data_IF_117028203044
#
_entry.id   IF_117028203044
#
_cell.length_a   1.000
_cell.length_b   1.000
_cell.length_c   1.000
_cell.angle_alpha   90.00
_cell.angle_beta   90.00
_cell.angle_gamma   90.00
#
_symmetry.space_group_name_H-M   'P 1'
#
loop_
_entity.id
_entity.type
_entity.pdbx_description
1 polymer ?
#
# COMPACT_ATOMS: atom_id res chain seq x y z
N UNK A 1 -4.96 14.89 -20.21
CA UNK A 1 -4.95 16.50 -19.82
C UNK A 1 -3.35 16.38 -20.19
N UNK A 2 -2.81 17.62 -19.68
CA UNK A 2 -1.37 17.73 -20.43
C UNK A 2 -0.36 17.42 -19.18
N UNK A 3 -0.86 17.35 -17.70
CA UNK A 3 -0.39 17.22 -16.38
C UNK A 3 -1.02 16.12 -15.71
N UNK A 4 -0.85 15.54 -14.29
CA UNK A 4 -1.84 15.20 -13.63
C UNK A 4 -1.72 15.71 -12.23
N UNK A 5 -2.11 17.68 -12.22
CA UNK A 5 -2.32 18.32 -11.72
C UNK A 5 -3.48 18.13 -10.71
N UNK A 6 -3.92 18.49 -9.50
CA UNK A 6 -5.22 18.75 -9.06
C UNK A 6 -6.14 18.93 -9.63
N UNK A 7 -5.87 20.01 -10.37
CA UNK A 7 -7.38 20.94 -11.23
C UNK A 7 -7.49 19.76 -12.42
N UNK A 8 -6.77 19.16 -12.68
CA UNK A 8 -6.67 17.81 -14.11
C UNK A 8 -7.32 17.00 -13.30
N UNK A 9 -6.55 16.73 -12.06
CA UNK A 9 -7.38 14.95 -11.68
C UNK A 9 -9.24 14.98 -11.16
N UNK A 10 -9.59 16.37 -11.18
CA UNK A 10 -10.87 15.76 -11.21
C UNK A 10 -11.97 15.24 -11.86
N UNK A 11 -11.37 14.74 -13.16
CA UNK A 11 -11.89 13.45 -14.21
C UNK A 11 -11.95 12.18 -14.37
N UNK A 12 -10.24 12.77 -13.14
CA UNK A 12 -10.15 11.20 -12.69
C UNK A 12 -11.16 10.32 -11.63
N UNK A 13 -12.36 9.91 -12.01
CA UNK A 13 -13.32 9.48 -10.90
C UNK A 13 -13.40 8.03 -11.85
N UNK A 14 -14.32 6.62 -10.78
CA UNK A 14 -14.62 6.05 -11.03
C UNK A 14 -15.84 5.51 -12.08
N UNK A 15 -16.77 6.98 -11.76
CA UNK A 15 -17.94 6.88 -12.75
C UNK A 15 -17.12 7.16 -14.03
N UNK A 16 -16.54 8.49 -14.50
CA UNK A 16 -15.62 8.36 -15.59
C UNK A 16 -15.05 7.10 -16.39
N UNK A 17 -14.34 6.35 -15.70
CA UNK A 17 -13.74 5.11 -15.80
C UNK A 17 -14.97 3.98 -16.46
N UNK A 18 -16.06 3.92 -15.55
CA UNK A 18 -17.01 3.10 -16.20
C UNK A 18 -18.04 3.82 -17.05
N UNK A 19 -17.63 5.04 -17.58
CA UNK A 19 -18.49 5.37 -18.50
C UNK A 19 -17.60 5.45 -19.76
N UNK A 20 -16.16 5.35 -19.14
CA UNK A 20 -15.32 5.70 -20.53
C UNK A 20 -15.24 3.57 -21.54
N UNK A 21 -15.57 2.71 -20.91
CA UNK A 21 -15.63 1.40 -20.36
C UNK A 21 -16.75 1.21 -21.59
N UNK A 22 -18.27 1.95 -21.23
CA UNK A 22 -19.39 1.65 -21.23
C UNK A 22 -19.33 2.28 -23.27
N UNK A 23 -19.11 3.98 -23.22
CA UNK A 23 -18.46 4.04 -24.44
C UNK A 23 -17.55 2.84 -25.62
N UNK A 24 -16.75 2.54 -24.55
CA UNK A 24 -15.74 1.49 -25.27
C UNK A 24 -16.69 0.58 -26.04
N UNK A 25 -17.92 0.18 -25.52
CA UNK A 25 -18.23 -1.50 -25.63
C UNK A 25 -19.57 -0.98 -26.91
N UNK A 26 -19.93 0.33 -26.63
CA UNK A 26 -20.55 1.17 -28.18
C UNK A 26 -19.89 1.36 -29.47
N UNK A 27 -18.63 1.75 -29.22
CA UNK A 27 -17.87 1.77 -30.47
C UNK A 27 -17.30 0.57 -31.26
N UNK A 28 -17.30 -0.14 -30.31
CA UNK A 28 -17.28 -1.81 -30.79
C UNK A 28 -18.05 -2.20 -31.57
N UNK A 29 -19.34 -2.40 -31.26
CA UNK A 29 -20.76 -2.33 -31.83
C UNK A 29 -20.45 -1.86 -33.30
N UNK A 30 -20.70 -0.13 -33.33
CA UNK A 30 -20.97 0.56 -34.43
C UNK A 30 -19.83 0.24 -35.11
N UNK A 31 -18.34 0.22 -34.75
CA UNK A 31 -17.52 -0.30 -35.64
C UNK A 31 -17.52 -1.85 -36.29
N UNK A 32 -18.51 -2.47 -36.03
CA UNK A 32 -19.09 -3.92 -36.58
C UNK A 32 -17.89 -5.15 -35.70
N UNK A 33 -17.40 -4.85 -34.52
CA UNK A 33 -16.27 -5.71 -34.28
C UNK A 33 -17.21 -6.37 -33.02
N UNK A 34 -18.58 -5.99 -32.56
CA UNK A 34 -19.27 -7.22 -32.02
C UNK A 34 -20.62 -7.60 -32.63
N UNK A 35 -20.81 -8.29 -32.95
CA UNK A 35 -21.80 -9.07 -34.07
C UNK A 35 -22.78 -9.19 -33.07
N UNK A 36 -24.75 -8.91 -33.88
CA UNK A 36 -25.56 -9.15 -33.40
C UNK A 36 -25.56 -10.36 -32.78
N UNK A 37 -26.17 -10.19 -31.16
CA UNK A 37 -26.39 -11.41 -30.51
C UNK A 37 -25.40 -11.82 -29.57
N UNK A 38 -23.81 -11.03 -30.00
CA UNK A 38 -22.67 -11.40 -28.74
C UNK A 38 -23.39 -10.94 -27.13
N UNK A 39 -22.20 -11.71 -26.64
CA UNK A 39 -22.37 -11.07 -25.16
C UNK A 39 -20.93 -10.60 -24.68
N UNK A 40 -21.11 -9.67 -23.93
CA UNK A 40 -19.59 -9.32 -23.43
C UNK A 40 -19.56 -9.36 -22.01
N UNK A 41 -18.15 -9.89 -21.52
CA UNK A 41 -18.21 -9.85 -20.11
C UNK A 41 -16.75 -9.54 -19.99
N UNK A 42 -16.41 -8.81 -18.83
CA UNK A 42 -15.55 -7.66 -17.92
C UNK A 42 -14.71 -8.55 -17.01
N UNK A 43 -13.59 -8.49 -17.07
CA UNK A 43 -13.05 -9.32 -15.92
C UNK A 43 -11.88 -8.01 -15.65
N UNK A 44 -11.74 -8.21 -13.99
CA UNK A 44 -10.62 -7.29 -13.26
C UNK A 44 -9.99 -7.89 -12.36
N UNK A 45 -9.27 -7.93 -11.43
CA UNK A 45 -8.83 -8.18 -10.40
C UNK A 45 -8.02 -6.49 -9.32
N UNK A 46 -8.38 -6.59 -8.09
CA UNK A 46 -8.57 -5.45 -6.98
C UNK A 46 -9.22 -4.43 -7.79
N UNK A 47 -8.89 -3.05 -7.40
CA UNK A 47 -9.71 -1.80 -8.22
C UNK A 47 -10.04 -2.17 -9.58
N UNK A 48 -9.58 -2.27 -10.54
CA UNK A 48 -10.68 -3.17 -12.10
C UNK A 48 -11.51 -4.62 -11.41
N UNK A 49 -11.26 -5.25 -10.15
CA UNK A 49 -12.31 -6.13 -10.11
C UNK A 49 -13.66 -5.04 -9.67
N UNK A 50 -13.14 -3.58 -8.74
CA UNK A 50 -14.61 -3.32 -8.12
C UNK A 50 -14.76 -2.91 -9.75
N UNK A 51 -13.92 -1.84 -10.50
CA UNK A 51 -15.27 -1.41 -11.97
C UNK A 51 -15.77 -2.65 -12.98
N UNK A 52 -15.05 -3.73 -12.43
CA UNK A 52 -15.66 -5.36 -13.55
C UNK A 52 -17.11 -5.30 -12.86
N UNK A 53 -17.23 -5.13 -11.28
CA UNK A 53 -18.53 -5.45 -10.52
C UNK A 53 -19.45 -4.19 -10.78
N UNK A 54 -19.21 -3.17 -10.97
CA UNK A 54 -20.28 -1.90 -11.04
C UNK A 54 -20.14 -1.95 -12.76
N UNK A 55 -19.29 -2.52 -13.60
CA UNK A 55 -19.37 -2.11 -14.84
C UNK A 55 -21.08 -2.89 -15.37
N UNK A 56 -21.26 -3.94 -14.87
CA UNK A 56 -22.54 -4.84 -14.88
C UNK A 56 -22.99 -4.48 -14.05
N UNK A 57 -22.93 -3.88 -12.58
CA UNK A 57 -24.22 -3.30 -12.32
C UNK A 57 -24.87 -1.73 -13.00
N UNK A 58 -24.09 -0.96 -13.43
CA UNK A 58 -24.29 0.30 -13.93
C UNK A 58 -24.76 -0.04 -15.28
N UNK A 59 -24.39 -0.70 -16.36
CA UNK A 59 -24.52 -0.80 -17.58
C UNK A 59 -25.14 -2.66 -17.67
N UNK A 60 -26.09 -3.08 -16.82
CA UNK A 60 -26.06 -4.22 -17.77
C UNK A 60 -26.92 -4.29 -19.16
N UNK A 61 -27.01 -3.49 -19.72
CA UNK A 61 -27.94 -3.30 -20.99
C UNK A 61 -26.59 -3.50 -22.02
N UNK A 62 -25.39 -3.52 -21.75
CA UNK A 62 -23.87 -3.89 -22.46
C UNK A 62 -23.20 -4.94 -22.12
N UNK A 63 -22.86 -4.89 -20.85
CA UNK A 63 -21.93 -5.86 -20.16
C UNK A 63 -22.91 -6.97 -19.50
N UNK A 64 -22.84 -8.55 -20.30
CA UNK A 64 -23.76 -9.03 -19.82
C UNK A 64 -22.78 -10.20 -18.75
N UNK A 65 -21.72 -9.93 -18.41
CA UNK A 65 -21.08 -10.62 -16.82
C UNK A 65 -20.15 -9.75 -16.66
N UNK A 66 -19.81 -10.30 -15.17
CA UNK A 66 -18.61 -10.10 -14.57
C UNK A 66 -17.67 -10.94 -13.76
N UNK A 67 -16.33 -10.95 -14.51
CA UNK A 67 -15.52 -11.63 -12.93
C UNK A 67 -14.42 -10.81 -12.30
N UNK A 68 -15.23 -10.28 -10.79
CA UNK A 68 -14.30 -9.12 -10.09
C UNK A 68 -13.63 -10.26 -8.95
N UNK A 69 -12.54 -10.13 -9.30
CA UNK A 69 -11.64 -10.97 -8.60
C UNK A 69 -10.58 -9.95 -6.92
N UNK A 70 -10.70 -10.86 -6.22
CA UNK A 70 -9.98 -9.91 -5.50
C UNK A 70 -10.61 -8.38 -4.76
N UNK A 71 -11.75 -8.16 -5.38
CA UNK A 71 -11.84 -6.73 -5.15
C UNK A 71 -12.86 -6.16 -4.18
N UNK A 72 -12.36 -5.04 -3.28
CA UNK A 72 -12.73 -4.37 -2.15
C UNK A 72 -13.75 -3.92 -2.80
N UNK A 73 -15.23 -4.14 -3.10
CA UNK A 73 -16.40 -3.29 -3.68
C UNK A 73 -16.97 -2.75 -2.65
N UNK A 74 -16.50 -2.71 -1.26
CA UNK A 74 -16.88 -1.98 -0.04
C UNK A 74 -15.94 -1.21 0.29
N UNK A 75 -16.16 0.22 -0.14
CA UNK A 75 -14.98 2.06 -0.12
C UNK A 75 -15.13 1.64 1.63
N UNK A 76 -14.28 1.71 2.07
CA UNK A 76 -14.12 2.37 3.67
C UNK A 76 -12.26 3.03 3.96
N UNK A 77 -13.04 3.99 4.82
CA UNK A 77 -11.93 4.90 4.76
C UNK A 77 -11.03 4.70 5.31
N UNK A 78 -11.08 4.04 6.83
CA UNK A 78 -10.05 3.43 8.31
C UNK A 78 -10.52 2.14 7.28
N UNK A 79 -9.38 1.35 6.93
CA UNK A 79 -8.99 -0.09 6.76
C UNK A 79 -8.17 -1.32 7.58
N UNK A 80 -8.43 -1.14 8.71
CA UNK A 80 -7.75 -1.93 9.88
C UNK A 80 -7.45 -3.61 9.44
N UNK A 81 -8.35 -3.97 8.66
CA UNK A 81 -9.01 -5.37 8.69
C UNK A 81 -7.64 -5.93 7.58
N UNK A 82 -7.06 -4.61 6.48
CA UNK A 82 -5.78 -5.12 5.79
C UNK A 82 -4.92 -5.42 7.22
N UNK A 83 -4.14 -4.91 7.68
CA UNK A 83 -3.06 -5.45 8.76
C UNK A 83 -3.46 -6.23 9.35
N UNK A 84 -4.59 -6.72 10.03
CA UNK A 84 -4.86 -7.76 10.26
C UNK A 84 -4.96 -8.84 9.68
N UNK A 85 -4.97 -9.06 8.42
CA UNK A 85 -5.19 -9.88 7.29
C UNK A 85 -3.44 -10.66 7.55
N UNK A 86 -2.79 -9.32 7.08
CA UNK A 86 -1.55 -9.42 7.29
C UNK A 86 -1.01 -10.37 8.28
N UNK A 87 -1.05 -9.72 9.62
CA UNK A 87 -0.92 -10.59 10.62
C UNK A 87 -1.19 -12.18 10.60
N UNK A 88 -2.31 -12.32 10.07
CA UNK A 88 -3.00 -13.84 10.35
C UNK A 88 -2.23 -14.36 8.75
N UNK A 89 -1.74 -14.13 8.16
CA UNK A 89 -0.99 -14.66 6.97
C UNK A 89 0.11 -15.02 7.58
N UNK A 90 1.09 -14.24 8.39
CA UNK A 90 2.59 -14.19 8.59
C UNK A 90 2.51 -15.55 9.73
N UNK A 91 0.88 -15.32 10.72
CA UNK A 91 0.98 -16.61 11.89
C UNK A 91 0.85 -17.94 11.37
N UNK A 92 0.28 -17.60 10.59
CA UNK A 92 -0.79 -19.17 9.61
C UNK A 92 0.87 -19.80 8.45
N UNK A 93 1.42 -19.27 7.82
CA UNK A 93 2.39 -19.65 6.78
C UNK A 93 3.87 -19.71 7.48
N UNK A 94 4.52 -18.89 8.33
CA UNK A 94 5.65 -18.70 9.00
C UNK A 94 5.40 -19.18 10.69
N UNK A 95 4.66 -19.45 11.26
CA UNK A 95 4.57 -19.40 12.17
C UNK A 95 4.48 -18.21 13.15
N UNK A 96 3.40 -18.09 14.62
CA UNK A 96 3.22 -16.79 15.32
C UNK A 96 4.19 -16.57 15.84
N UNK A 97 5.49 -16.70 15.72
CA UNK A 97 6.66 -15.95 16.07
C UNK A 97 7.19 -14.91 15.11
N UNK A 98 6.87 -14.96 14.24
CA UNK A 98 6.89 -13.89 12.91
C UNK A 98 6.41 -12.34 13.41
N UNK A 99 4.76 -12.68 13.51
CA UNK A 99 4.27 -11.62 13.90
C UNK A 99 4.72 -10.88 15.28
N UNK A 100 4.98 -11.93 16.40
CA UNK A 100 5.48 -11.94 17.56
C UNK A 100 7.19 -10.99 17.66
N UNK A 101 7.63 -11.41 16.57
CA UNK A 101 9.13 -10.84 16.53
C UNK A 101 8.82 -9.20 15.80
N UNK A 102 8.44 -9.06 15.09
CA UNK A 102 8.11 -7.95 14.58
C UNK A 102 7.05 -6.79 15.57
N UNK A 103 6.40 -7.41 16.39
CA UNK A 103 5.76 -6.24 17.51
C UNK A 103 6.88 -6.13 18.66
N UNK A 104 7.78 -7.18 18.59
CA UNK A 104 8.73 -6.85 20.00
C UNK A 104 9.93 -5.93 19.56
N UNK A 105 9.85 -5.67 17.95
CA UNK A 105 11.05 -4.85 17.65
C UNK A 105 10.17 -3.49 17.13
N UNK A 106 9.05 -3.52 17.02
CA UNK A 106 8.41 -2.46 17.03
C UNK A 106 8.02 -1.60 18.19
N UNK A 107 7.90 -2.38 19.41
CA UNK A 107 7.48 -1.99 20.62
C UNK A 107 8.90 -1.50 21.27
N UNK A 108 10.02 -1.53 20.63
CA UNK A 108 11.44 -1.28 21.14
C UNK A 108 11.44 -0.10 20.51
N UNK A 109 11.22 0.22 19.31
CA UNK A 109 11.25 1.94 18.45
C UNK A 109 10.88 2.27 19.36
N UNK A 110 9.18 2.52 19.82
CA UNK A 110 8.57 3.34 20.23
C UNK A 110 9.03 3.70 21.63
N UNK A 111 10.02 2.48 22.37
CA UNK A 111 10.51 3.32 23.64
C UNK A 111 11.42 3.99 23.49
N UNK A 112 12.46 3.61 22.72
CA UNK A 112 13.67 4.31 22.03
C UNK A 112 13.32 5.81 21.86
N UNK A 113 11.91 5.95 20.90
CA UNK A 113 11.49 7.43 20.28
C UNK A 113 11.39 8.07 21.93
N UNK A 114 11.12 7.94 22.95
CA UNK A 114 11.13 8.96 24.24
C UNK A 114 12.30 9.55 24.24
N UNK A 115 13.08 9.28 24.09
CA UNK A 115 14.35 10.10 24.33
C UNK A 115 15.27 10.35 23.15
N UNK A 116 15.76 11.75 22.87
CA UNK A 116 16.98 11.94 22.45
C UNK A 116 18.27 10.54 21.44
N UNK A 117 18.54 10.30 22.82
CA UNK A 117 19.94 9.03 22.39
C UNK A 117 19.04 7.82 21.91
N UNK A 118 17.45 7.61 22.45
CA UNK A 118 16.79 6.77 21.60
C UNK A 118 16.60 7.03 20.12
N UNK A 119 16.16 8.09 19.76
CA UNK A 119 16.11 8.52 18.69
C UNK A 119 17.55 8.18 17.72
N UNK A 120 18.35 8.86 18.29
CA UNK A 120 19.96 9.13 17.20
C UNK A 120 20.09 7.12 16.91
N UNK A 121 19.64 6.25 18.07
CA UNK A 121 20.01 4.95 18.13
C UNK A 121 18.97 4.43 17.03
N UNK A 122 17.75 4.68 17.03
CA UNK A 122 16.85 4.30 15.67
C UNK A 122 17.33 5.16 14.31
N UNK A 123 17.76 6.38 14.63
CA UNK A 123 17.77 6.82 13.07
C UNK A 123 19.59 6.26 12.64
N UNK A 124 20.26 5.54 13.45
CA UNK A 124 21.68 4.72 12.97
C UNK A 124 21.76 3.51 12.63
N UNK A 125 20.34 2.74 13.02
CA UNK A 125 19.90 1.35 12.93
C UNK A 125 19.46 1.36 11.55
N UNK A 126 18.33 2.28 11.58
CA UNK A 126 17.56 2.20 10.45
C UNK A 126 18.73 2.92 8.78
N UNK A 127 19.65 3.85 9.17
CA UNK A 127 20.19 4.65 8.28
C UNK A 127 19.02 5.56 7.72
N UNK A 128 18.81 6.42 8.63
CA UNK A 128 17.68 7.35 8.24
C UNK A 128 18.13 8.96 9.27
N UNK A 129 17.95 9.88 8.05
CA UNK A 129 18.63 11.17 7.49
C UNK A 129 17.60 11.82 8.47
N UNK A 130 16.57 11.74 8.58
CA UNK A 130 14.87 12.30 8.88
C UNK A 130 15.19 12.55 10.57
N UNK A 131 14.36 13.55 10.99
CA UNK A 131 14.87 13.63 12.28
C UNK A 131 13.88 12.74 13.44
N UNK A 132 12.67 12.24 13.40
CA UNK A 132 11.83 11.50 13.58
C UNK A 132 11.37 12.14 15.15
N UNK A 133 10.82 13.61 14.99
CA UNK A 133 10.47 14.53 16.39
C UNK A 133 9.07 14.59 15.42
N UNK A 134 8.81 15.26 14.67
CA UNK A 134 7.19 15.15 13.85
C UNK A 134 6.86 13.67 14.14
N UNK A 135 5.28 13.72 14.33
CA UNK A 135 4.57 12.61 14.27
C UNK A 135 4.27 12.08 12.67
N UNK A 136 4.35 13.01 11.87
CA UNK A 136 4.06 12.13 10.49
C UNK A 136 5.23 11.66 10.10
N UNK A 137 6.52 12.14 10.26
CA UNK A 137 7.71 11.27 10.26
C UNK A 137 7.69 10.07 10.96
N UNK A 138 7.59 9.77 12.30
CA UNK A 138 7.66 8.28 12.78
C UNK A 138 6.07 7.36 11.80
N UNK A 139 4.71 8.09 11.48
CA UNK A 139 4.03 7.55 10.89
C UNK A 139 4.37 6.89 9.69
N UNK A 140 5.27 7.84 8.80
CA UNK A 140 5.36 7.41 7.64
C UNK A 140 7.04 6.24 8.15
N UNK A 141 7.39 6.41 9.02
CA UNK A 141 8.55 5.00 9.43
C UNK A 141 8.16 4.31 9.68
N UNK A 142 6.84 3.99 9.97
CA UNK A 142 6.35 2.60 10.69
C UNK A 142 5.59 1.98 9.17
N UNK A 143 4.81 3.10 8.71
CA UNK A 143 4.48 2.91 7.18
C UNK A 143 5.18 2.19 6.71
N UNK A 144 6.34 2.18 6.11
CA UNK A 144 7.54 1.67 5.31
C UNK A 144 8.13 0.58 5.69
N UNK A 145 8.10 0.11 7.31
CA UNK A 145 8.53 -0.86 8.36
C UNK A 145 7.77 -1.55 7.87
N UNK A 146 5.85 -2.03 7.54
CA UNK A 146 4.78 -2.78 7.36
C UNK A 146 5.29 -2.86 5.89
N UNK A 147 5.21 -2.40 5.33
CA UNK A 147 5.20 -2.60 3.38
C UNK A 147 5.45 -3.69 3.59
N UNK A 148 7.32 -4.60 3.71
CA UNK A 148 8.09 -5.56 3.37
C UNK A 148 7.03 -6.79 3.71
N UNK A 149 5.85 -6.29 4.99
CA UNK A 149 5.08 -7.62 5.61
C UNK A 149 3.58 -7.34 4.29
N UNK A 150 2.97 -6.13 4.34
CA UNK A 150 2.31 -6.33 3.47
C UNK A 150 2.12 -7.04 2.00
N UNK A 151 3.30 -6.40 1.13
CA UNK A 151 3.61 -6.52 -0.18
C UNK A 151 4.08 -8.49 -0.12
N UNK A 152 4.20 -8.60 0.80
CA UNK A 152 4.54 -10.36 0.70
C UNK A 152 3.22 -11.16 1.39
N UNK A 153 2.89 -10.58 1.94
CA UNK A 153 1.12 -11.42 2.36
C UNK A 153 0.20 -11.00 0.68
N UNK A 154 0.40 -9.99 0.08
CA UNK A 154 -0.51 -9.15 -1.17
C UNK A 154 -0.38 -10.58 -2.19
N UNK A 155 1.31 -10.44 -2.49
CA UNK A 155 2.40 -11.11 -3.76
C UNK A 155 2.34 -12.16 -3.69
N UNK A 156 2.10 -13.07 -2.26
CA UNK A 156 2.89 -13.87 -1.77
C UNK A 156 2.79 -15.53 -3.18
N UNK A 157 4.15 -15.64 -3.99
CA UNK A 157 4.84 -15.80 -4.77
C UNK A 157 3.59 -16.13 -6.02
N UNK A 158 3.22 -14.69 -6.17
CA UNK A 158 2.20 -14.64 -7.59
C UNK A 158 2.94 -14.19 -8.85
N UNK A 159 2.47 -14.92 -9.58
CA UNK A 159 2.29 -14.86 -10.96
C UNK A 159 4.07 -15.49 -11.07
N UNK A 160 5.02 -15.71 -10.25
CA UNK A 160 6.02 -15.82 -10.43
C UNK A 160 6.18 -17.06 -8.72
N UNK A 161 5.46 -18.32 -9.44
CA UNK A 161 5.71 -19.78 -8.40
C UNK A 161 7.00 -19.93 -7.65
N UNK A 162 8.12 -19.56 -8.83
CA UNK A 162 9.89 -19.47 -8.02
C UNK A 162 10.05 -18.64 -7.50
N UNK A 163 9.51 -17.39 -7.44
CA UNK A 163 10.11 -16.20 -6.53
C UNK A 163 9.99 -16.81 -4.91
N UNK A 164 11.88 -15.71 -4.45
CA UNK A 164 11.95 -16.26 -3.51
C UNK A 164 11.42 -14.95 -2.73
N UNK A 165 10.78 -14.11 -3.49
CA UNK A 165 9.73 -13.53 -2.04
C UNK A 165 8.55 -13.70 -1.90
N UNK A 166 8.37 -14.18 -0.75
CA UNK A 166 7.27 -14.71 0.27
C UNK A 166 7.09 -14.29 1.42
N UNK A 167 6.04 -14.88 2.04
CA UNK A 167 5.70 -14.82 3.43
C UNK A 167 6.82 -15.12 3.87
N UNK A 168 7.39 -16.39 3.71
CA UNK A 168 8.03 -17.22 4.55
C UNK A 168 10.04 -16.74 4.55
N UNK A 169 10.25 -16.13 4.00
CA UNK A 169 11.30 -14.90 2.77
C UNK A 169 11.37 -13.81 3.86
N UNK A 170 10.48 -12.86 3.70
CA UNK A 170 10.35 -11.89 4.57
C UNK A 170 10.33 -12.48 6.82
N UNK A 171 9.70 -13.30 6.87
CA UNK A 171 9.60 -13.81 8.35
C UNK A 171 11.47 -14.30 8.50
N UNK A 172 11.73 -14.91 7.32
CA UNK A 172 12.76 -15.28 8.23
C UNK A 172 14.04 -14.70 8.42
N UNK A 173 14.22 -13.11 8.43
CA UNK A 173 15.10 -12.06 8.39
C UNK A 173 14.76 -11.56 10.14
N UNK A 174 13.62 -11.99 10.64
CA UNK A 174 12.93 -11.60 11.74
C UNK A 174 13.12 -13.12 12.76
N UNK A 175 13.75 -14.23 12.21
CA UNK A 175 14.18 -15.58 12.64
C UNK A 175 14.57 -15.28 13.98
N UNK A 176 14.43 -16.54 14.90
CA UNK A 176 14.83 -16.38 16.08
C UNK A 176 13.85 -16.71 17.25
N UNK A 177 14.47 -17.46 17.97
CA UNK A 177 14.08 -17.73 19.41
C UNK A 177 14.27 -16.60 20.51
N UNK A 178 13.61 -16.27 21.60
CA UNK A 178 13.93 -15.47 22.47
C UNK A 178 14.65 -14.44 22.27
N UNK A 179 14.50 -13.62 21.17
CA UNK A 179 15.28 -12.47 20.81
C UNK A 179 15.11 -11.43 21.92
N UNK A 180 15.92 -10.25 21.91
CA UNK A 180 16.08 -9.24 22.82
C UNK A 180 15.46 -8.29 22.13
N UNK A 181 14.76 -7.15 22.56
CA UNK A 181 13.97 -5.94 21.70
C UNK A 181 15.41 -5.24 20.65
N UNK A 182 16.71 -5.39 21.38
CA UNK A 182 17.32 -4.56 20.21
C UNK A 182 17.89 -5.67 19.12
N UNK A 183 17.95 -7.40 19.36
CA UNK A 183 18.10 -8.03 18.13
C UNK A 183 16.94 -8.01 17.47
N UNK A 184 15.83 -7.64 17.71
CA UNK A 184 14.29 -8.24 16.50
C UNK A 184 14.40 -6.52 16.19
N UNK A 185 14.66 -5.56 16.38
CA UNK A 185 14.85 -4.48 16.30
C UNK A 185 16.04 -4.32 14.80
N UNK A 186 17.32 -4.57 15.07
CA UNK A 186 18.60 -5.23 14.58
C UNK A 186 17.88 -5.84 13.13
N UNK A 187 17.15 -7.05 13.01
CA UNK A 187 17.14 -7.92 12.56
C UNK A 187 15.62 -7.46 11.44
N UNK A 188 14.63 -6.12 12.21
CA UNK A 188 14.03 -5.50 11.29
C UNK A 188 14.62 -4.53 10.27
N UNK A 189 15.39 -3.89 10.39
CA UNK A 189 16.37 -2.78 9.96
C UNK A 189 16.95 -3.88 9.07
N UNK A 190 17.32 -5.04 9.36
CA UNK A 190 18.13 -5.47 8.02
C UNK A 190 16.78 -6.19 6.98
N UNK A 191 16.22 -6.85 7.23
CA UNK A 191 14.93 -6.84 6.16
C UNK A 191 14.60 -5.70 5.17
N UNK A 192 14.58 -3.92 5.54
CA UNK A 192 14.24 -2.85 4.70
C UNK A 192 15.41 -2.86 3.72
N UNK A 193 16.67 -3.35 3.87
CA UNK A 193 17.63 -2.88 3.49
C UNK A 193 18.27 -4.41 2.29
N UNK A 194 17.64 -5.33 2.80
CA UNK A 194 18.03 -6.42 2.22
C UNK A 194 19.19 -6.98 2.84
N UNK A 195 19.28 -6.74 3.49
CA UNK A 195 20.86 -7.46 4.29
C UNK A 195 22.27 -6.32 4.06
N UNK A 196 21.97 -5.36 3.41
CA UNK A 196 22.95 -4.50 2.75
C UNK A 196 23.50 -3.59 4.44
N UNK A 197 24.60 -2.78 4.18
CA UNK A 197 25.57 -2.73 5.72
C UNK A 197 25.93 -1.03 5.11
N UNK A 198 26.19 -0.65 3.98
CA UNK A 198 26.45 0.24 3.59
C UNK A 198 25.47 1.25 2.89
N UNK A 199 24.25 1.55 3.24
CA UNK A 199 23.33 2.45 2.94
C UNK A 199 23.42 3.62 3.26
N UNK A 200 23.43 4.94 2.12
CA UNK A 200 23.54 6.25 2.50
C UNK A 200 22.17 6.78 3.19
N UNK A 201 22.01 7.13 4.17
CA UNK A 201 21.17 7.62 4.79
C UNK A 201 19.69 8.18 4.29
N UNK A 202 18.74 7.49 4.14
CA UNK A 202 17.67 7.71 3.79
C UNK A 202 16.43 9.05 4.47
N UNK A 203 16.00 9.99 3.33
CA UNK A 203 15.17 10.63 3.83
C UNK A 203 13.37 9.76 3.88
N UNK A 204 13.36 9.94 4.92
CA UNK A 204 12.14 9.21 4.93
C UNK A 204 10.89 10.21 6.09
N UNK A 205 11.62 11.82 5.41
CA UNK A 205 10.58 12.83 6.04
C UNK A 205 9.05 12.82 5.72
N UNK A 206 7.83 13.31 6.35
CA UNK A 206 6.52 13.70 5.37
C UNK A 206 6.37 14.80 4.52
N UNK A 207 7.80 15.54 4.46
CA UNK A 207 7.97 16.44 3.87
C UNK A 207 8.30 16.11 2.58
N UNK A 208 8.99 14.86 2.37
CA UNK A 208 9.64 14.21 1.45
C UNK A 208 8.50 13.21 0.33
N UNK A 209 7.56 12.70 1.64
CA UNK A 209 6.49 11.82 1.05
C UNK A 209 5.53 12.96 0.39
N UNK A 210 5.21 14.25 0.89
CA UNK A 210 4.23 15.15 -0.21
C UNK A 210 5.18 15.79 -1.09
N UNK A 211 6.39 15.84 -1.12
CA UNK A 211 6.95 16.78 -2.23
C UNK A 211 6.65 15.24 -3.09
N UNK A 212 7.14 13.93 -3.18
CA UNK A 212 6.56 13.08 -4.31
C UNK A 212 5.34 13.01 -4.91
N UNK A 213 4.42 13.01 -3.92
CA UNK A 213 3.28 12.73 -4.70
C UNK A 213 2.72 14.55 -4.69
N UNK A 214 3.00 15.29 -4.64
CA UNK A 214 3.21 16.43 -5.12
C UNK A 214 3.68 16.69 -6.52
N UNK A 215 4.22 15.70 -7.51
CA UNK A 215 4.82 15.76 -8.81
C UNK A 215 3.62 15.40 -9.22
N UNK A 216 3.47 16.28 -10.27
CA UNK A 216 2.21 16.81 -11.83
C UNK A 216 2.66 15.91 -13.28
N UNK A 217 4.04 15.66 -13.33
CA UNK A 217 4.55 15.32 -14.30
C UNK A 217 3.72 13.57 -14.27
N UNK A 218 3.37 13.10 -15.82
CA UNK A 218 3.04 11.45 -15.68
C UNK A 218 4.65 10.73 -15.95
N UNK A 219 5.59 11.12 -16.35
CA UNK A 219 6.93 10.95 -16.55
C UNK A 219 7.37 11.32 -15.77
N UNK A 220 8.53 10.09 -14.13
CA UNK A 220 8.95 10.47 -13.65
C UNK A 220 10.88 11.37 -14.32
N UNK A 221 11.21 11.57 -13.66
CA UNK A 221 12.97 12.25 -14.45
C UNK A 221 13.86 11.13 -15.28
N UNK A 222 13.58 9.73 -14.71
CA UNK A 222 14.01 8.41 -14.83
C UNK A 222 13.13 8.16 -16.29
N UNK A 223 12.26 8.56 -16.92
CA UNK A 223 11.00 7.83 -17.99
C UNK A 223 10.24 7.58 -17.18
N UNK A 224 10.20 7.13 -16.92
CA UNK A 224 9.35 5.88 -15.70
C UNK A 224 8.21 5.97 -15.69
N UNK A 225 7.00 5.57 -15.54
CA UNK A 225 5.37 5.96 -15.37
C UNK A 225 5.15 5.87 -13.56
N UNK A 226 4.35 6.47 -12.86
CA UNK A 226 4.18 6.25 -12.11
C UNK A 226 2.15 6.52 -11.50
N UNK A 227 2.26 6.02 -11.01
CA UNK A 227 0.31 6.33 -10.89
C UNK A 227 -0.33 6.27 -9.64
N UNK A 228 0.92 6.60 -8.66
CA UNK A 228 0.79 7.02 -6.95
C UNK A 228 0.17 7.57 -6.75
N UNK A 229 0.12 9.02 -7.70
CA UNK A 229 -0.33 10.61 -6.69
C UNK A 229 -1.98 10.29 -7.90
N UNK A 230 -2.35 9.82 -8.81
CA UNK A 230 -3.49 9.16 -9.35
C UNK A 230 -4.25 8.30 -8.70
N UNK A 231 -3.79 7.35 -7.68
CA UNK A 231 -4.00 6.50 -6.85
C UNK A 231 -4.59 7.42 -5.74
N UNK A 232 -3.85 7.64 -5.06
CA UNK A 232 -3.84 8.56 -4.08
C UNK A 232 -4.81 9.58 -3.88
N UNK A 233 -4.98 10.35 -5.36
CA UNK A 233 -6.07 11.00 -5.36
C UNK A 233 -7.62 10.19 -5.17
N UNK A 234 -7.45 9.01 -6.25
CA UNK A 234 -8.80 8.07 -6.03
C UNK A 234 -9.46 8.00 -4.30
N UNK A 235 -7.76 7.16 -3.84
CA UNK A 235 -8.53 6.74 -2.25
C UNK A 235 -8.90 8.06 -1.66
N UNK A 236 -8.36 9.63 -1.60
CA UNK A 236 -8.29 10.31 -0.94
C UNK A 236 -10.07 11.38 -1.69
N UNK A 237 -10.53 10.70 -2.43
CA UNK A 237 -11.98 11.52 -3.00
C UNK A 237 -13.11 10.24 -3.59
N UNK A 238 -12.73 9.22 -3.18
CA UNK A 238 -13.83 8.18 -3.32
C UNK A 238 -13.67 7.30 -2.85
N UNK A 239 -12.41 6.38 -2.25
CA UNK A 239 -12.39 4.90 -1.59
C UNK A 239 -11.89 5.20 -0.25
N UNK A 240 -11.25 5.91 -0.05
CA UNK A 240 -9.88 5.64 1.17
C UNK A 240 -9.44 3.68 1.11
N UNK A 241 -9.37 2.56 1.84
CA UNK A 241 -8.35 1.91 1.66
C UNK A 241 -7.36 2.40 2.27
N UNK A 242 -7.00 3.53 3.59
CA UNK A 242 -6.16 4.15 4.59
C UNK A 242 -6.14 1.92 5.13
N UNK A 243 -4.67 2.17 5.15
CA UNK A 243 -4.43 0.54 5.79
C UNK A 243 -3.30 1.01 6.95
N UNK A 244 -4.34 1.29 8.35
CA UNK A 244 -4.13 1.81 9.14
C UNK A 244 -3.69 0.76 10.60
N UNK A 245 -3.24 0.95 11.15
CA UNK A 245 -2.69 0.06 12.58
C UNK A 245 -3.65 0.14 13.61
N UNK A 246 -5.01 0.72 13.27
CA UNK A 246 -6.18 1.00 14.14
C UNK A 246 -6.49 -0.24 14.53
N UNK A 247 -6.54 -1.34 13.84
CA UNK A 247 -7.14 -2.78 14.09
C UNK A 247 -6.39 -3.78 15.25
N UNK A 248 -7.34 -4.54 15.88
CA UNK A 248 -6.84 -5.27 16.96
C UNK A 248 -5.73 -6.17 16.57
N UNK A 249 -4.28 -6.64 17.17
CA UNK A 249 -3.09 -7.59 16.57
C UNK A 249 -2.60 -7.23 15.75
N UNK A 250 -2.31 -6.31 14.89
CA UNK A 250 -1.33 -5.73 14.25
C UNK A 250 -0.04 -5.69 14.93
N UNK A 251 1.23 -6.19 14.19
CA UNK A 251 2.18 -6.22 15.16
C UNK A 251 2.93 -4.64 14.83
N UNK A 252 2.64 -3.52 14.90
CA UNK A 252 2.67 -2.07 14.28
C UNK A 252 2.10 -1.77 15.52
N UNK A 253 2.24 -0.23 15.86
CA UNK A 253 2.04 0.32 17.15
C UNK A 253 0.81 1.47 16.25
N UNK A 254 -0.27 1.06 17.40
CA UNK A 254 -1.47 1.69 16.79
C UNK A 254 -1.70 3.20 17.43
N UNK A 255 -1.00 3.80 17.74
CA UNK A 255 -0.42 5.05 17.99
C UNK A 255 -0.13 5.94 16.76
N UNK A 256 0.28 5.64 15.75
CA UNK A 256 0.82 5.44 14.46
C UNK A 256 0.66 4.92 12.94
N UNK A 257 0.60 5.45 11.45
CA UNK A 257 -0.30 5.32 10.68
C UNK A 257 -1.93 4.94 10.99
N UNK A 258 -2.16 6.14 11.65
CA UNK A 258 -4.14 6.13 11.59
C UNK A 258 -4.74 6.68 10.69
N UNK A 259 -5.79 6.87 10.59
CA UNK A 259 -6.88 7.36 9.85
C UNK A 259 -6.24 9.02 9.71
N UNK A 260 -6.56 9.86 11.06
CA UNK A 260 -6.25 10.93 11.21
C UNK A 260 -4.69 11.59 10.04
N UNK A 261 -3.29 10.61 10.07
CA UNK A 261 -2.30 10.49 9.37
C UNK A 261 -3.13 10.81 7.75
N UNK A 262 -3.55 10.06 7.78
CA UNK A 262 -4.25 9.19 6.14
C UNK A 262 -4.90 10.96 5.58
N UNK A 263 -5.98 11.27 6.16
CA UNK A 263 -6.87 12.50 6.27
C UNK A 263 -5.86 13.57 5.91
N UNK A 264 -4.53 13.53 6.86
CA UNK A 264 -3.72 14.79 7.09
C UNK A 264 -2.65 14.83 5.49
N UNK A 265 -2.09 13.58 5.19
CA UNK A 265 -1.64 13.61 3.52
C UNK A 265 -2.76 14.17 2.28
N UNK A 266 -3.80 13.24 2.45
CA UNK A 266 -5.02 13.68 1.37
C UNK A 266 -5.17 15.00 1.31
N UNK A 267 -5.04 16.45 2.41
CA UNK A 267 -5.35 17.44 2.42
C UNK A 267 -3.68 18.38 2.30
N UNK A 268 -2.65 17.55 2.57
CA UNK A 268 -1.35 18.21 2.24
C UNK A 268 -0.68 18.33 0.73
N UNK A 269 -1.39 17.37 -0.46
CA UNK A 269 -0.91 17.12 -1.57
C UNK A 269 -1.70 17.80 -2.50
#
# INVERSE_FOLDING_TARGET
TKDISTENLKWLTSDQALADLAYFIEYLKEAGELLPGQKVAVFGGSYPGNLAAWARLKYPHLVHAAVSSSAPVHAEADYPEYMQVVKNSLDRVAGKWCAANVKLASDRIVELLKTADGVAQVKKIFHIATDLTAKEDIDIFFEILSNPFAGAVQYNRDSAPQSAYNIKYICSFVAGDNLTPDEAMQKLSNLVYGGQTNVPPQDWSYKSQIASYGLTSYQLQDGEYDASRQWLYQTCTEFGYFQTFSGDGTPFPKEYNDLAYAIKLCKDV
#
